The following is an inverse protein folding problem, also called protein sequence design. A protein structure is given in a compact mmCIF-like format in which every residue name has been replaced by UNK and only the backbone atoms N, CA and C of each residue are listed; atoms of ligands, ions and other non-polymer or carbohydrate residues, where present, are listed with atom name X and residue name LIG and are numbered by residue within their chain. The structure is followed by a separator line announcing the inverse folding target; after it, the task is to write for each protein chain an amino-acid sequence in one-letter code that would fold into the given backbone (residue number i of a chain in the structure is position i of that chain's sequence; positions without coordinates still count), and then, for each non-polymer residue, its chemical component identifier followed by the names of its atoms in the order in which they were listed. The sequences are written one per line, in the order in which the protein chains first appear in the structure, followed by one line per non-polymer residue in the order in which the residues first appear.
data_IF_947867517790
#
_entry.id   IF_947867517790
#
_cell.length_a   1.000
_cell.length_b   1.000
_cell.length_c   1.000
_cell.angle_alpha   90.00
_cell.angle_beta   90.00
_cell.angle_gamma   90.00
#
_symmetry.space_group_name_H-M   'P 1'
#
loop_
_entity.id
_entity.type
_entity.pdbx_description
1 polymer ?
#
# COMPACT_ATOMS: atom_id res chain seq x y z
N UNK A 1 -3.53 -23.77 -3.76
CA UNK A 1 -3.06 -23.14 -3.35
C UNK A 1 -3.72 -21.89 -2.61
N UNK A 2 -4.14 -22.11 -1.23
CA UNK A 2 -5.27 -21.20 -0.98
C UNK A 2 -4.74 -19.42 -1.16
N UNK A 3 -5.46 -18.79 -0.76
CA UNK A 3 -5.22 -17.54 -1.18
C UNK A 3 -3.98 -17.17 -0.56
N UNK A 4 -2.71 -16.51 -1.03
CA UNK A 4 -1.79 -15.56 -0.76
C UNK A 4 -2.15 -14.55 0.48
N UNK A 5 -1.72 -15.16 2.03
CA UNK A 5 -2.28 -14.20 2.78
C UNK A 5 -1.38 -13.09 2.71
N UNK A 6 -1.93 -11.64 1.97
CA UNK A 6 -1.83 -10.65 1.89
C UNK A 6 -1.39 -9.86 3.75
N UNK A 7 -0.29 -10.01 4.19
CA UNK A 7 -0.16 -9.70 5.22
C UNK A 7 -0.58 -7.97 6.02
N UNK A 8 -1.94 -8.44 6.56
CA UNK A 8 -2.54 -6.84 7.19
C UNK A 8 -1.25 -5.86 7.81
N UNK A 9 -0.95 -4.63 7.55
CA UNK A 9 0.16 -4.35 8.06
C UNK A 9 -0.62 -2.95 8.85
N UNK A 10 -0.16 -2.76 9.82
CA UNK A 10 -1.08 -1.95 11.14
C UNK A 10 -0.01 -0.52 11.23
N UNK A 11 -0.86 0.17 11.57
CA UNK A 11 -0.27 1.26 12.15
C UNK A 11 1.21 1.24 13.13
N UNK A 12 1.07 0.00 13.86
CA UNK A 12 2.21 -0.05 15.00
C UNK A 12 2.98 -0.85 14.36
N UNK A 13 3.16 -1.83 13.38
CA UNK A 13 3.95 -2.18 12.50
C UNK A 13 4.60 -1.42 12.13
N UNK A 14 4.39 -0.26 11.18
CA UNK A 14 4.75 0.79 11.13
C UNK A 14 5.69 1.59 12.11
N UNK A 15 5.54 1.87 13.23
CA UNK A 15 6.70 2.08 13.93
C UNK A 15 7.90 1.30 14.21
N UNK A 16 7.41 -0.25 14.66
CA UNK A 16 8.39 -0.90 14.52
C UNK A 16 9.68 -0.99 13.35
N UNK A 17 8.56 -0.91 12.04
CA UNK A 17 10.11 -0.91 11.10
C UNK A 17 10.19 0.37 11.30
N UNK A 18 10.05 1.24 11.79
CA UNK A 18 10.76 2.55 12.23
C UNK A 18 10.43 3.64 11.17
N UNK A 19 9.28 3.38 10.74
CA UNK A 19 8.83 4.40 10.27
C UNK A 19 8.00 5.81 10.61
N UNK A 20 8.95 6.84 10.26
CA UNK A 20 7.90 7.83 11.63
C UNK A 20 7.30 9.07 10.73
N UNK A 21 7.10 8.70 9.27
CA UNK A 21 6.07 9.65 8.41
C UNK A 21 5.53 9.02 7.56
N UNK A 22 4.22 8.60 8.24
CA UNK A 22 2.97 8.09 7.15
C UNK A 22 2.31 8.94 6.81
N UNK A 23 1.91 8.77 5.25
CA UNK A 23 1.04 9.66 5.01
C UNK A 23 -0.50 9.23 5.19
N UNK A 24 -1.48 9.56 5.24
CA UNK A 24 -2.79 9.06 4.80
C UNK A 24 -3.52 9.49 4.11
N UNK A 25 -4.07 9.46 2.97
CA UNK A 25 -5.36 9.43 1.99
C UNK A 25 -6.22 8.45 2.27
N UNK A 26 -7.91 9.16 1.96
CA UNK A 26 -8.71 8.24 1.47
C UNK A 26 -9.31 8.24 0.64
N UNK A 27 -9.60 7.56 -0.44
CA UNK A 27 -9.75 7.33 -1.77
C UNK A 27 -10.98 6.16 -2.02
N UNK A 28 -11.92 6.99 -2.45
CA UNK A 28 -13.81 6.19 -1.67
C UNK A 28 -13.58 6.21 -0.61
N UNK A 29 -14.05 3.95 -0.02
CA UNK A 29 -14.07 3.84 1.14
C UNK A 29 -12.31 3.47 1.22
N UNK A 30 -11.61 3.46 0.82
CA UNK A 30 -10.18 2.84 0.60
C UNK A 30 -9.41 3.70 1.45
N UNK A 31 -9.02 3.29 2.43
CA UNK A 31 -7.91 4.22 2.98
C UNK A 31 -6.21 3.72 2.73
N UNK A 32 -5.70 4.49 2.28
CA UNK A 32 -4.13 4.76 1.58
C UNK A 32 -3.13 5.30 2.98
N UNK A 33 -2.36 4.50 2.60
CA UNK A 33 -0.96 4.98 3.69
C UNK A 33 0.37 4.87 2.98
N UNK A 34 1.01 5.79 2.66
CA UNK A 34 2.05 6.20 2.06
C UNK A 34 3.22 6.71 2.78
N UNK A 35 4.30 5.97 2.74
CA UNK A 35 5.38 6.56 3.82
C UNK A 35 7.02 5.96 2.90
N UNK A 36 7.93 6.52 3.29
CA UNK A 36 8.96 6.09 2.48
C UNK A 36 9.92 5.10 2.98
N UNK A 37 10.28 4.25 2.22
CA UNK A 37 10.70 2.66 2.51
C UNK A 37 11.94 3.11 3.72
N UNK A 38 11.83 2.57 4.77
CA UNK A 38 13.37 2.59 5.56
C UNK A 38 14.57 1.47 5.18
N UNK A 39 14.26 0.27 4.47
CA UNK A 39 14.92 -0.74 3.94
C UNK A 39 15.84 -0.25 2.67
N UNK A 40 14.77 0.58 1.68
CA UNK A 40 15.06 0.95 -0.05
C UNK A 40 14.76 2.40 -0.03
N UNK A 41 15.98 2.89 0.09
CA UNK A 41 16.33 4.88 0.36
C UNK A 41 15.67 5.11 -0.98
N UNK A 42 14.59 6.11 -1.31
CA UNK A 42 14.35 6.85 -2.29
C UNK A 42 13.38 5.87 -2.95
N UNK A 43 12.68 4.81 -2.34
CA UNK A 43 11.34 4.11 -2.84
C UNK A 43 10.36 4.31 -2.05
N UNK A 44 8.70 4.84 -2.19
CA UNK A 44 8.04 4.92 -0.99
C UNK A 44 7.08 3.76 -1.13
N UNK A 45 6.32 3.44 0.01
CA UNK A 45 5.46 2.13 0.13
C UNK A 45 4.26 2.90 0.03
N UNK A 46 3.36 2.13 -0.61
CA UNK A 46 1.74 2.38 -0.36
C UNK A 46 1.29 1.22 0.22
N UNK A 47 0.42 1.28 1.17
CA UNK A 47 -0.61 0.53 1.91
C UNK A 47 -2.34 1.15 1.86
N UNK A 48 -2.47 -0.25 1.23
CA UNK A 48 -4.31 0.03 0.59
C UNK A 48 -5.50 -0.98 1.62
N UNK A 49 -6.25 0.13 2.42
CA UNK A 49 -6.63 -1.27 3.62
C UNK A 49 -5.82 -1.70 4.70
N UNK A 50 -5.09 -1.35 4.84
CA UNK A 50 -3.58 -2.04 5.78
C UNK A 50 -2.81 -3.33 5.21
N UNK A 51 -3.19 -2.97 3.53
CA UNK A 51 -2.54 -4.21 2.95
C UNK A 51 -1.45 -3.76 1.83
N UNK A 52 -0.11 -4.20 1.86
CA UNK A 52 1.30 -3.59 0.96
C UNK A 52 0.48 -3.71 -0.39
N UNK A 53 0.30 -2.98 -1.40
CA UNK A 53 0.07 -3.31 -2.75
C UNK A 53 1.10 -3.26 -3.99
N UNK A 54 2.36 -1.93 -2.97
CA UNK A 54 3.33 -1.64 -3.39
C UNK A 54 4.52 -0.65 -3.49
N UNK A 55 5.10 -0.50 -3.98
CA UNK A 55 6.68 0.66 -3.79
C UNK A 55 6.54 1.48 -5.38
N UNK A 56 6.91 2.85 -5.31
CA UNK A 56 7.18 3.95 -6.50
C UNK A 56 8.98 4.55 -6.19
N UNK A 57 8.93 5.24 -6.98
CA UNK A 57 10.14 5.95 -6.95
C UNK A 57 10.44 7.28 -6.46
N UNK A 58 9.23 7.77 -5.68
CA UNK A 58 8.72 8.84 -5.24
C UNK A 58 7.16 8.74 -4.63
N UNK A 59 7.12 10.06 -4.07
CA UNK A 59 6.56 10.15 -3.39
C UNK A 59 4.87 10.42 -4.00
N UNK A 60 5.05 10.95 -5.28
CA UNK A 60 3.81 11.66 -5.92
C UNK A 60 3.73 10.25 -6.30
N UNK A 61 4.54 9.27 -7.31
CA UNK A 61 4.31 8.44 -8.05
C UNK A 61 3.38 7.07 -7.04
N UNK A 62 3.73 7.50 -5.94
CA UNK A 62 3.41 6.52 -4.86
C UNK A 62 2.18 6.43 -3.99
N UNK A 63 1.58 8.15 -4.30
CA UNK A 63 0.11 8.55 -4.48
C UNK A 63 -0.63 8.00 -5.38
N UNK A 64 -0.32 8.31 -6.72
CA UNK A 64 -1.27 8.52 -7.53
C UNK A 64 -1.02 6.74 -7.93
N UNK A 65 -0.18 5.98 -7.79
CA UNK A 65 -0.95 4.38 -7.66
C UNK A 65 -1.87 4.11 -7.19
N UNK A 66 -1.61 4.96 -5.85
CA UNK A 66 -2.35 4.12 -4.62
C UNK A 66 -3.67 4.79 -4.41
N UNK A 67 -3.86 6.05 -5.20
CA UNK A 67 -4.77 6.58 -5.76
C UNK A 67 -5.71 5.53 -6.41
N UNK A 68 -4.67 5.04 -7.79
CA UNK A 68 -5.50 4.59 -8.86
C UNK A 68 -6.05 3.02 -8.33
N UNK A 69 -5.41 2.37 -7.84
CA UNK A 69 -5.37 1.40 -6.97
C UNK A 69 -6.50 0.87 -5.65
N UNK A 70 -6.66 2.31 -5.34
CA UNK A 70 -8.12 2.50 -4.15
C UNK A 70 -8.92 2.74 -4.58
N UNK A 71 -9.18 3.22 -6.01
CA UNK A 71 -10.57 3.18 -6.62
C UNK A 71 -10.76 1.78 -7.86
N UNK A 72 -9.85 1.36 -7.37
CA UNK A 72 -9.71 0.01 -8.01
C UNK A 72 -9.84 -1.33 -7.03
N UNK A 73 -10.02 -1.25 -6.07
CA UNK A 73 -10.25 -1.82 -4.98
C UNK A 73 -11.30 -2.30 -4.82
N UNK A 74 -12.50 -0.96 -4.74
CA UNK A 74 -14.20 -1.25 -5.06
C UNK A 74 -14.60 -1.60 -5.92
N UNK A 75 -14.19 -1.41 -7.49
CA UNK A 75 -14.46 -2.18 -8.82
C UNK A 75 -14.16 -3.47 -8.60
N UNK A 76 -13.51 -3.77 -8.34
CA UNK A 76 -12.50 -5.06 -8.53
C UNK A 76 -12.28 -6.20 -7.61
N UNK A 77 -13.13 -7.29 -7.31
CA UNK A 77 -12.62 -8.39 -6.50
C UNK A 77 -11.06 -8.98 -6.71
N UNK A 78 -10.26 -8.03 -6.14
CA UNK A 78 -8.42 -8.03 -6.77
C UNK A 78 -8.08 -8.64 -5.61
N UNK A 79 -8.37 -9.47 -4.51
CA UNK A 79 -8.15 -9.66 -3.50
C UNK A 79 -7.79 -11.78 -4.29
N UNK A 80 -7.85 -11.57 -5.74
CA UNK A 80 -7.76 -12.99 -6.66
C UNK A 80 -7.31 -12.63 -7.97
N UNK A 81 -6.52 -11.77 -8.37
CA UNK A 81 -6.18 -11.64 -9.55
C UNK A 81 -4.96 -11.65 -9.38
N UNK A 82 -3.96 -12.27 -9.69
CA UNK A 82 -2.56 -12.54 -10.70
C UNK A 82 -1.90 -10.89 -10.99
N UNK A 83 -0.94 -10.99 -10.28
CA UNK A 83 0.29 -10.44 -11.11
C UNK A 83 1.06 -11.50 -10.78
N UNK A 84 0.57 -12.39 -11.68
CA UNK A 84 1.86 -13.58 -12.06
C UNK A 84 3.28 -12.82 -12.37
N UNK A 85 4.27 -14.36 -12.80
CA UNK A 85 5.27 -14.23 -12.01
C UNK A 85 6.32 -13.30 -12.50
#
# INVERSE_FOLDING_TARGET
MPASDWKTITTDDYAADGISTVERAEFGRSTVDIFPCPQNKGKWKYVIDGKVWGWSDDRESAMRDAEVNGWDSEANTLYGRHMRP
#
